data_IF_564848090440
#
_entry.id   IF_564848090440
#
_cell.length_a   1.000
_cell.length_b   1.000
_cell.length_c   1.000
_cell.angle_alpha   90.00
_cell.angle_beta   90.00
_cell.angle_gamma   90.00
#
_symmetry.space_group_name_H-M   'P 1'
#
loop_
_entity.id
_entity.type
_entity.pdbx_description
1 polymer ?
#
# COMPACT_ATOMS: atom_id res chain seq x y z
N UNK A 1 22.98 26.64 -36.92
CA UNK A 1 23.23 25.17 -37.38
C UNK A 1 21.50 24.90 -37.37
N UNK A 2 20.86 24.81 -38.31
CA UNK A 2 19.24 24.03 -38.38
C UNK A 2 19.82 22.46 -39.31
N UNK A 3 19.22 21.18 -38.40
CA UNK A 3 19.41 20.32 -38.62
C UNK A 3 17.81 19.71 -38.79
N UNK A 4 17.50 19.15 -39.98
CA UNK A 4 16.45 18.92 -40.54
C UNK A 4 15.94 17.47 -39.88
N UNK A 5 14.48 17.28 -39.95
CA UNK A 5 14.32 15.97 -39.20
C UNK A 5 13.79 15.19 -40.50
N UNK A 6 14.46 13.93 -40.94
CA UNK A 6 13.40 13.25 -41.89
C UNK A 6 12.29 11.84 -41.60
N UNK A 7 11.30 12.02 -41.61
CA UNK A 7 10.10 10.87 -41.16
C UNK A 7 10.24 10.40 -42.43
N UNK A 8 10.02 8.84 -41.89
CA UNK A 8 10.05 7.68 -43.42
C UNK A 8 8.76 7.26 -42.77
N UNK A 9 7.51 7.18 -43.29
CA UNK A 9 6.49 6.68 -43.02
C UNK A 9 6.69 5.16 -44.35
N UNK A 10 6.32 4.04 -43.31
CA UNK A 10 5.96 2.63 -44.02
C UNK A 10 4.74 1.99 -43.54
N UNK A 11 3.63 2.16 -44.35
CA UNK A 11 2.50 1.42 -43.88
C UNK A 11 1.70 0.53 -44.92
N UNK A 12 0.96 -0.20 -44.54
CA UNK A 12 0.03 -1.74 -45.07
C UNK A 12 0.63 -2.63 -45.00
N UNK A 13 -0.08 -3.99 -44.99
CA UNK A 13 -1.60 -4.24 -44.06
C UNK A 13 -2.03 -5.34 -44.09
N UNK A 14 -2.77 -5.98 -42.97
CA UNK A 14 -2.89 -7.49 -42.85
C UNK A 14 -4.15 -7.43 -42.17
N UNK A 15 -5.72 -8.35 -42.71
CA UNK A 15 -6.62 -8.22 -42.14
C UNK A 15 -7.03 -9.76 -41.02
N UNK A 16 -7.32 -9.70 -40.22
CA UNK A 16 -7.41 -11.21 -39.29
C UNK A 16 -8.52 -10.86 -38.41
N UNK A 17 -10.27 -11.00 -38.72
CA UNK A 17 -11.16 -11.25 -38.24
C UNK A 17 -11.49 -11.34 -36.67
N UNK A 18 -12.34 -10.78 -35.99
CA UNK A 18 -13.39 -10.92 -34.80
C UNK A 18 -13.64 -12.59 -34.73
N UNK A 19 -13.44 -12.99 -33.74
CA UNK A 19 -14.57 -14.23 -33.31
C UNK A 19 -15.08 -14.27 -31.70
N UNK A 20 -16.05 -14.51 -31.38
CA UNK A 20 -16.68 -14.72 -30.12
C UNK A 20 -16.32 -15.29 -29.18
N UNK A 21 -16.96 -15.09 -27.91
CA UNK A 21 -16.59 -15.44 -26.59
C UNK A 21 -17.21 -16.62 -26.31
N UNK A 22 -16.72 -17.85 -25.78
CA UNK A 22 -17.40 -19.07 -25.05
C UNK A 22 -16.55 -19.38 -23.74
N UNK A 23 -17.91 -18.98 -22.95
CA UNK A 23 -17.95 -18.93 -21.26
C UNK A 23 -18.55 -20.71 -21.78
N UNK A 24 -18.69 -21.92 -21.46
CA UNK A 24 -20.00 -22.58 -20.97
C UNK A 24 -19.48 -23.78 -20.31
N UNK A 25 -19.75 -23.90 -18.67
CA UNK A 25 -19.48 -24.98 -18.21
C UNK A 25 -20.88 -25.80 -18.02
N UNK A 26 -21.21 -26.88 -18.86
CA UNK A 26 -22.48 -27.70 -18.83
C UNK A 26 -22.34 -28.24 -17.21
N UNK A 27 -23.30 -28.05 -16.61
CA UNK A 27 -24.01 -28.71 -15.42
C UNK A 27 -25.97 -29.09 -15.98
N UNK A 28 -26.42 -29.84 -17.03
CA UNK A 28 -27.53 -29.87 -16.21
C UNK A 28 -27.77 -31.19 -15.25
N UNK A 29 -29.21 -30.07 -14.70
CA UNK A 29 -30.18 -31.04 -13.88
C UNK A 29 -31.44 -30.80 -14.11
N UNK A 30 -32.28 -31.12 -14.41
CA UNK A 30 -33.69 -30.93 -14.96
C UNK A 30 -34.66 -31.90 -13.79
N UNK A 31 -36.09 -30.92 -14.04
CA UNK A 31 -36.82 -31.37 -12.71
C UNK A 31 -38.07 -29.76 -12.98
N UNK A 32 -39.56 -30.29 -13.85
CA UNK A 32 -40.03 -29.44 -14.25
C UNK A 32 -41.22 -29.19 -12.86
N UNK A 33 -41.18 -27.98 -12.93
CA UNK A 33 -43.04 -27.72 -12.51
C UNK A 33 -43.95 -28.72 -11.85
N UNK A 34 -45.07 -27.47 -11.05
CA UNK A 34 -46.34 -27.50 -10.82
C UNK A 34 -47.39 -28.46 -9.84
N UNK A 35 -47.64 -27.03 -9.05
CA UNK A 35 -49.33 -27.42 -8.73
C UNK A 35 -49.73 -28.26 -7.32
N UNK A 36 -50.39 -26.67 -6.74
CA UNK A 36 -50.69 -27.19 -5.29
C UNK A 36 -52.65 -27.98 -5.88
N UNK A 37 -53.05 -29.21 -4.78
CA UNK A 37 -53.75 -28.22 -4.05
C UNK A 37 -54.52 -29.05 -2.69
N UNK A 38 -54.59 -28.38 -1.70
CA UNK A 38 -55.89 -28.67 -0.51
C UNK A 38 -54.93 -29.64 0.23
N UNK A 39 -55.62 -29.18 1.69
CA UNK A 39 -55.88 -29.55 3.04
C UNK A 39 -56.71 -30.79 3.03
N UNK A 40 -56.92 -31.91 3.56
CA UNK A 40 -57.93 -31.69 5.01
C UNK A 40 -56.49 -32.19 6.54
N UNK A 41 -56.76 -31.44 7.72
CA UNK A 41 -56.67 -31.73 9.08
C UNK A 41 -56.50 -33.24 9.48
N UNK A 42 -55.67 -32.93 10.40
CA UNK A 42 -55.75 -34.09 11.68
C UNK A 42 -55.07 -33.77 12.42
N UNK A 43 -54.87 -33.52 14.33
CA UNK A 43 -53.88 -33.46 15.68
C UNK A 43 -53.03 -34.42 15.21
N UNK A 44 -51.75 -33.48 15.67
CA UNK A 44 -50.95 -33.48 16.50
C UNK A 44 -49.64 -32.49 16.36
N UNK A 45 -49.65 -31.80 17.27
CA UNK A 45 -48.44 -30.90 17.97
C UNK A 45 -47.12 -31.40 18.49
N UNK A 46 -46.96 -31.82 17.71
CA UNK A 46 -45.23 -32.13 17.86
C UNK A 46 -44.10 -31.03 18.79
N UNK A 47 -44.52 -30.97 20.29
CA UNK A 47 -43.69 -30.16 20.89
C UNK A 47 -42.37 -29.51 20.14
N UNK A 48 -42.57 -28.44 20.12
CA UNK A 48 -41.30 -28.04 19.68
C UNK A 48 -40.36 -28.03 20.94
N UNK A 49 -38.98 -28.69 20.88
CA UNK A 49 -37.64 -28.37 21.65
C UNK A 49 -37.77 -26.65 21.91
N UNK A 50 -37.84 -27.15 23.76
CA UNK A 50 -37.51 -25.37 24.30
C UNK A 50 -36.10 -25.71 24.18
N UNK A 51 -35.46 -24.74 23.47
CA UNK A 51 -34.13 -24.27 23.13
C UNK A 51 -33.44 -23.25 24.45
N UNK A 52 -32.81 -24.39 25.64
CA UNK A 52 -32.08 -24.21 26.91
C UNK A 52 -31.05 -23.01 26.71
N UNK A 53 -30.67 -22.66 25.32
CA UNK A 53 -30.02 -21.46 25.22
C UNK A 53 -30.41 -20.38 25.51
N UNK A 54 -29.77 -19.74 26.79
CA UNK A 54 -30.26 -18.28 27.12
C UNK A 54 -29.47 -17.41 25.97
N UNK A 55 -30.31 -16.88 25.45
CA UNK A 55 -29.75 -16.00 24.16
C UNK A 55 -28.51 -14.79 24.34
N UNK A 56 -28.58 -14.62 26.00
CA UNK A 56 -28.18 -13.67 26.54
C UNK A 56 -26.55 -13.72 26.77
N UNK A 57 -25.42 -14.30 26.46
CA UNK A 57 -24.25 -14.44 27.25
C UNK A 57 -23.22 -13.29 26.36
N UNK A 58 -23.18 -12.53 26.45
CA UNK A 58 -22.50 -10.80 25.22
C UNK A 58 -21.27 -11.67 26.44
N UNK A 59 -20.83 -12.52 25.92
CA UNK A 59 -18.99 -12.78 26.41
C UNK A 59 -18.28 -11.66 26.27
N UNK A 60 -17.22 -11.32 27.79
CA UNK A 60 -16.55 -9.91 27.37
C UNK A 60 -16.03 -9.83 26.22
N UNK A 61 -16.44 -8.44 25.35
CA UNK A 61 -15.76 -8.27 24.26
C UNK A 61 -14.04 -9.09 24.03
N UNK A 62 -13.68 -9.51 22.77
CA UNK A 62 -13.04 -10.09 22.76
C UNK A 62 -12.20 -9.02 22.44
N UNK A 63 -10.75 -9.27 22.89
CA UNK A 63 -9.52 -8.07 23.19
C UNK A 63 -9.31 -7.80 21.54
N UNK A 64 -9.69 -6.46 21.49
CA UNK A 64 -9.18 -5.86 19.84
C UNK A 64 -8.01 -6.06 19.29
N UNK A 65 -7.56 -6.29 18.36
CA UNK A 65 -6.41 -7.01 17.67
C UNK A 65 -5.32 -5.88 17.84
N UNK A 66 -4.21 -6.22 18.18
CA UNK A 66 -3.27 -4.91 18.02
C UNK A 66 -2.93 -3.95 16.76
N UNK A 67 -2.90 -2.81 16.53
CA UNK A 67 -2.54 -1.73 15.45
C UNK A 67 -1.08 -2.60 15.12
N UNK A 68 -0.90 -3.14 13.35
CA UNK A 68 0.14 -3.22 13.03
C UNK A 68 0.96 -1.73 12.91
N UNK A 69 2.29 -2.11 12.56
CA UNK A 69 3.22 -0.85 11.76
C UNK A 69 2.67 -0.49 10.73
N UNK A 70 2.92 0.29 10.26
CA UNK A 70 2.02 1.28 9.26
C UNK A 70 3.36 1.40 7.90
N UNK A 71 3.42 0.44 6.60
CA UNK A 71 4.48 0.90 5.98
C UNK A 71 3.92 1.48 4.37
N UNK A 72 4.94 2.42 3.89
CA UNK A 72 4.47 3.13 2.41
C UNK A 72 5.38 3.51 2.03
N UNK A 73 5.55 3.43 0.49
CA UNK A 73 7.04 4.04 0.03
C UNK A 73 6.70 5.39 -1.09
N UNK A 74 7.13 6.48 -0.84
CA UNK A 74 7.84 7.82 -1.76
C UNK A 74 8.17 7.57 -2.92
N UNK A 75 7.65 7.74 -4.11
CA UNK A 75 8.77 8.00 -5.21
C UNK A 75 9.05 9.31 -5.63
N UNK A 76 10.11 9.21 -6.42
CA UNK A 76 11.08 10.30 -6.67
C UNK A 76 11.37 10.20 -8.41
N UNK A 77 10.01 9.98 -9.06
CA UNK A 77 10.67 9.36 -10.61
C UNK A 77 11.13 10.53 -11.56
N UNK A 78 11.47 11.84 -11.12
CA UNK A 78 12.11 12.63 -11.64
C UNK A 78 13.71 12.74 -11.43
N UNK A 79 13.85 12.55 -10.47
CA UNK A 79 15.13 12.16 -9.77
C UNK A 79 15.55 13.22 -8.71
N UNK A 80 14.80 14.51 -8.23
CA UNK A 80 15.31 15.31 -7.52
C UNK A 80 14.80 14.90 -6.22
N UNK A 81 14.42 15.80 -5.20
CA UNK A 81 14.00 16.10 -4.27
C UNK A 81 12.79 16.53 -3.83
N UNK A 82 12.04 16.88 -4.95
CA UNK A 82 10.84 17.74 -4.84
C UNK A 82 9.58 16.31 -4.95
N UNK A 83 8.64 17.13 -3.75
CA UNK A 83 7.23 16.20 -3.55
C UNK A 83 6.11 16.70 -4.84
N UNK A 84 6.40 15.10 -5.94
CA UNK A 84 5.22 15.51 -6.80
C UNK A 84 3.91 15.15 -6.05
N UNK A 85 2.50 15.24 -6.61
CA UNK A 85 1.29 15.13 -6.65
C UNK A 85 1.06 13.72 -5.99
N UNK A 86 2.18 13.09 -6.98
CA UNK A 86 1.72 11.18 -5.96
C UNK A 86 2.05 10.83 -4.73
N UNK A 87 3.51 11.62 -4.45
CA UNK A 87 4.58 11.74 -2.82
C UNK A 87 3.06 12.21 -1.93
N UNK A 88 2.82 13.72 -2.46
CA UNK A 88 2.25 14.23 -1.43
C UNK A 88 0.97 13.07 -1.63
N UNK A 89 0.17 12.50 -1.98
CA UNK A 89 -0.90 11.70 -2.04
C UNK A 89 -0.33 10.66 -0.98
N UNK A 90 0.50 9.91 -1.53
CA UNK A 90 1.05 8.97 -0.39
C UNK A 90 1.64 9.17 1.05
N UNK A 91 2.28 10.72 1.46
CA UNK A 91 2.41 11.52 2.28
C UNK A 91 1.49 11.61 3.65
N UNK A 92 0.42 12.09 3.07
CA UNK A 92 -1.19 12.47 3.22
C UNK A 92 -1.82 11.14 3.93
N UNK A 93 -1.17 9.86 3.10
CA UNK A 93 -2.21 8.32 3.81
C UNK A 93 -1.14 8.29 5.21
N UNK A 94 -0.05 8.62 4.85
CA UNK A 94 0.81 8.47 5.75
C UNK A 94 0.65 8.85 7.39
N UNK A 95 0.15 10.65 7.07
CA UNK A 95 -0.01 11.64 7.84
C UNK A 95 -1.83 10.95 8.80
N UNK A 96 -2.42 10.94 7.61
CA UNK A 96 -3.62 10.57 8.58
C UNK A 96 -3.82 8.71 9.05
N UNK A 97 -2.49 8.24 9.01
CA UNK A 97 -2.76 6.70 9.73
C UNK A 97 -3.17 6.75 11.50
N UNK A 98 -3.75 5.55 11.76
CA UNK A 98 -3.60 5.85 13.30
C UNK A 98 -2.23 5.71 14.20
N UNK A 99 -0.85 4.78 13.61
CA UNK A 99 0.28 4.98 13.93
C UNK A 99 0.64 6.11 14.45
N UNK A 100 0.54 7.56 13.18
CA UNK A 100 1.18 8.64 13.64
C UNK A 100 0.32 9.40 14.57
N UNK A 101 -1.05 8.98 14.77
CA UNK A 101 -1.57 9.51 16.20
C UNK A 101 -1.08 9.04 17.39
N UNK A 102 -1.28 7.42 17.21
CA UNK A 102 -0.34 7.09 18.48
C UNK A 102 1.23 7.08 19.41
N UNK A 103 1.71 8.08 17.95
CA UNK A 103 2.80 9.06 18.48
C UNK A 103 4.37 8.12 18.48
N UNK A 104 4.12 6.81 17.73
CA UNK A 104 5.42 6.00 17.24
C UNK A 104 6.07 6.80 16.65
N UNK A 105 7.54 6.18 16.83
CA UNK A 105 8.79 6.41 16.11
C UNK A 105 8.49 6.19 14.37
N UNK A 106 8.91 7.26 13.63
CA UNK A 106 8.88 6.97 11.76
C UNK A 106 10.40 7.06 11.38
N UNK A 107 10.66 5.99 10.72
CA UNK A 107 11.77 5.36 9.62
C UNK A 107 12.00 5.86 8.85
N UNK A 108 12.79 6.72 7.92
CA UNK A 108 12.34 7.01 6.62
C UNK A 108 13.84 6.46 6.10
N UNK A 109 13.56 5.47 5.18
CA UNK A 109 14.77 4.41 4.31
C UNK A 109 15.16 5.29 3.19
N UNK A 110 15.90 6.11 2.88
CA UNK A 110 16.16 6.76 1.66
C UNK A 110 17.53 6.22 0.41
N UNK A 111 16.42 6.11 -0.61
CA UNK A 111 17.47 5.22 -1.33
C UNK A 111 17.43 6.43 -2.87
N UNK A 112 18.54 5.55 -3.94
CA UNK A 112 18.82 6.35 -5.37
C UNK A 112 18.73 5.21 -6.05
N UNK A 113 19.14 5.58 -7.47
CA UNK A 113 19.22 4.69 -8.91
C UNK A 113 20.74 4.56 -8.40
N UNK A 114 21.32 3.91 -9.38
CA UNK A 114 22.87 3.66 -9.64
C UNK A 114 23.61 4.68 -10.22
N UNK A 115 22.73 5.73 -10.84
CA UNK A 115 23.30 6.68 -11.98
C UNK A 115 24.43 7.90 -11.41
N UNK A 116 25.48 7.91 -11.53
CA UNK A 116 26.32 8.54 -10.71
C UNK A 116 27.51 8.27 -10.00
N UNK A 117 27.94 8.69 -9.40
CA UNK A 117 28.79 8.22 -8.26
C UNK A 117 27.74 8.05 -6.66
N UNK A 118 28.53 7.46 -5.79
CA UNK A 118 28.35 6.75 -4.85
C UNK A 118 28.04 7.91 -3.82
N UNK A 119 28.58 8.71 -3.53
CA UNK A 119 28.94 10.30 -3.06
C UNK A 119 27.42 10.88 -3.51
N UNK A 120 27.16 11.12 -4.67
CA UNK A 120 25.91 12.04 -5.31
C UNK A 120 24.59 10.94 -4.96
N UNK A 121 25.14 9.88 -5.02
CA UNK A 121 23.53 8.63 -4.52
C UNK A 121 23.49 8.63 -3.31
N UNK A 122 24.69 8.95 -2.38
CA UNK A 122 23.67 9.33 -1.00
C UNK A 122 23.42 10.64 -0.57
N UNK A 123 23.70 11.90 -1.55
CA UNK A 123 23.45 13.19 -1.49
C UNK A 123 21.92 12.98 -2.09
N UNK A 124 21.55 12.31 -2.91
CA UNK A 124 20.11 12.58 -3.71
C UNK A 124 19.21 11.60 -2.63
N UNK A 125 20.08 10.58 -2.49
CA UNK A 125 19.08 10.19 -1.15
C UNK A 125 18.85 10.90 0.10
N UNK A 126 19.72 11.34 0.40
CA UNK A 126 19.77 12.14 1.84
C UNK A 126 18.94 13.29 1.73
N UNK A 127 18.86 14.12 0.42
CA UNK A 127 17.77 15.10 0.26
C UNK A 127 16.54 14.64 0.02
N UNK A 128 16.10 13.67 -0.40
CA UNK A 128 14.53 12.84 -0.37
C UNK A 128 14.19 12.53 0.84
N UNK A 129 14.89 12.03 1.49
CA UNK A 129 14.78 11.97 2.99
C UNK A 129 14.37 12.87 4.15
N UNK A 130 15.19 13.67 3.82
CA UNK A 130 14.79 15.32 4.63
C UNK A 130 13.86 16.30 4.15
N UNK A 131 13.20 15.54 2.52
CA UNK A 131 12.39 16.69 2.07
C UNK A 131 10.65 15.70 2.30
N UNK A 132 11.10 14.57 3.06
CA UNK A 132 9.55 13.54 3.66
C UNK A 132 9.83 14.02 4.87
N UNK A 133 10.88 13.90 5.65
CA UNK A 133 10.97 14.34 7.39
C UNK A 133 10.38 16.10 7.47
N UNK A 134 10.91 16.72 6.34
CA UNK A 134 10.55 18.13 6.75
C UNK A 134 8.79 18.23 6.42
N UNK A 135 8.19 17.78 5.53
CA UNK A 135 6.54 17.99 5.03
C UNK A 135 5.91 17.34 6.24
N UNK A 136 6.39 16.48 6.91
CA UNK A 136 5.96 15.57 8.18
C UNK A 136 5.84 16.15 8.90
N UNK A 137 6.90 16.90 9.15
CA UNK A 137 7.01 17.91 10.46
C UNK A 137 6.38 19.44 10.48
N UNK A 138 6.08 19.70 9.09
CA UNK A 138 4.99 21.16 9.06
C UNK A 138 4.04 19.92 9.37
N UNK A 139 3.28 19.06 9.21
CA UNK A 139 2.22 18.31 9.52
C UNK A 139 2.01 18.27 10.80
N UNK A 140 2.88 18.91 11.99
CA UNK A 140 2.79 18.43 13.30
C UNK A 140 3.21 17.11 13.78
N UNK A 141 3.97 16.11 13.07
CA UNK A 141 5.12 15.50 13.26
C UNK A 141 6.38 15.66 14.59
N UNK A 142 6.64 15.33 15.62
CA UNK A 142 7.78 15.79 16.46
C UNK A 142 9.22 15.68 15.46
N UNK A 143 10.06 16.22 15.47
CA UNK A 143 10.97 16.00 14.86
C UNK A 143 12.04 15.04 15.20
N UNK A 144 12.06 14.94 17.07
CA UNK A 144 12.53 13.53 17.42
C UNK A 144 11.83 11.88 17.34
N UNK A 145 10.81 11.81 16.43
CA UNK A 145 10.34 10.90 16.16
C UNK A 145 11.07 10.25 14.60
N UNK A 146 11.47 11.31 14.44
CA UNK A 146 11.89 10.72 12.84
C UNK A 146 13.52 10.11 12.66
N UNK A 147 13.50 9.05 12.45
CA UNK A 147 15.02 8.67 11.76
C UNK A 147 15.05 8.44 10.58
N UNK A 148 16.22 9.38 9.61
CA UNK A 148 16.27 9.19 8.12
C UNK A 148 17.77 8.31 8.30
N UNK A 149 17.82 7.11 7.94
CA UNK A 149 18.47 6.13 6.92
C UNK A 149 19.01 6.53 5.41
N UNK A 150 20.00 6.76 5.38
CA UNK A 150 20.62 7.13 3.77
C UNK A 150 21.46 6.04 3.38
N UNK A 151 20.40 4.74 2.12
CA UNK A 151 21.28 3.69 1.74
C UNK A 151 21.85 4.46 0.20
N UNK A 152 21.61 5.26 0.07
CA UNK A 152 21.96 6.00 -1.47
C UNK A 152 21.41 4.72 -2.69
N UNK A 153 22.49 4.24 -3.46
CA UNK A 153 22.32 2.99 -4.48
C UNK A 153 21.86 1.88 -3.76
N UNK A 154 22.37 1.43 -2.74
CA UNK A 154 22.37 0.30 -1.83
C UNK A 154 20.64 -0.56 -1.71
N UNK A 155 20.67 -1.26 -2.27
CA UNK A 155 19.67 -2.23 -1.38
C UNK A 155 18.52 -1.71 -2.89
N UNK A 156 18.54 -1.61 -3.80
CA UNK A 156 17.69 -1.69 -5.33
C UNK A 156 16.53 -2.15 -4.99
N UNK A 157 15.52 -1.82 -5.27
CA UNK A 157 14.22 -2.58 -5.54
C UNK A 157 14.09 -3.40 -6.79
N UNK A 158 14.58 -2.84 -7.31
CA UNK A 158 14.57 -3.25 -8.72
C UNK A 158 15.93 -2.78 -9.72
N UNK A 159 16.17 -3.55 -10.60
CA UNK A 159 17.00 -3.90 -11.56
C UNK A 159 17.58 -2.70 -12.43
N UNK A 160 18.83 -2.00 -11.70
CA UNK A 160 19.00 -0.48 -12.63
C UNK A 160 19.62 -0.82 -13.99
N UNK A 161 20.01 -2.11 -13.87
CA UNK A 161 20.20 -2.01 -16.03
C UNK A 161 19.49 -3.39 -16.54
N UNK A 162 19.47 -3.41 -17.76
CA UNK A 162 18.93 -4.37 -18.56
C UNK A 162 19.82 -5.80 -18.12
N UNK A 163 19.55 -6.75 -18.51
CA UNK A 163 20.52 -7.90 -19.21
C UNK A 163 21.61 -7.94 -20.33
N UNK A 164 21.57 -7.15 -20.88
CA UNK A 164 22.54 -6.31 -22.13
C UNK A 164 23.22 -5.28 -21.58
N UNK A 165 23.31 -4.99 -20.24
CA UNK A 165 24.24 -3.78 -19.66
C UNK A 165 23.78 -2.40 -19.74
N UNK A 166 22.58 -2.04 -20.77
CA UNK A 166 21.38 -0.35 -20.77
C UNK A 166 21.34 -0.36 -19.87
N UNK A 167 20.93 1.00 -19.18
CA UNK A 167 20.44 1.16 -18.43
C UNK A 167 19.14 1.21 -18.35
N UNK A 168 18.11 0.44 -17.30
CA UNK A 168 16.72 -0.15 -17.12
C UNK A 168 16.10 1.51 -16.42
N UNK A 169 15.46 2.73 -17.20
CA UNK A 169 15.02 3.92 -16.50
C UNK A 169 13.97 3.34 -15.55
N UNK A 170 13.51 2.24 -15.95
CA UNK A 170 11.85 2.03 -15.25
C UNK A 170 12.38 1.70 -13.91
N UNK A 171 13.40 0.73 -13.84
CA UNK A 171 13.35 0.28 -12.79
C UNK A 171 14.59 1.31 -11.65
N UNK A 172 15.57 2.37 -12.64
CA UNK A 172 15.85 3.34 -11.58
C UNK A 172 14.71 4.12 -11.11
N UNK A 173 13.87 4.48 -11.82
CA UNK A 173 12.83 5.56 -11.42
C UNK A 173 12.03 4.69 -10.07
N UNK A 174 11.82 3.42 -9.71
CA UNK A 174 11.07 2.61 -8.74
C UNK A 174 12.29 2.74 -7.92
N UNK A 175 13.52 2.92 -8.20
CA UNK A 175 14.95 2.92 -6.75
C UNK A 175 15.34 4.18 -6.26
N UNK A 176 14.45 5.21 -6.69
CA UNK A 176 14.27 6.51 -6.48
C UNK A 176 13.74 6.48 -5.78
N UNK A 177 13.09 6.23 -4.21
CA UNK A 177 12.34 6.47 -3.51
C UNK A 177 12.70 6.59 -1.59
N UNK A 178 11.64 6.96 -1.28
CA UNK A 178 11.76 7.13 0.53
C UNK A 178 10.65 5.54 1.01
N UNK A 179 11.28 4.94 1.77
CA UNK A 179 10.56 4.09 2.42
C UNK A 179 10.10 4.10 3.43
N UNK A 180 8.89 4.60 3.92
CA UNK A 180 8.19 5.36 5.28
C UNK A 180 7.59 3.62 6.09
N UNK A 181 8.14 3.77 7.24
CA UNK A 181 7.75 3.05 8.32
C UNK A 181 7.34 3.81 9.25
N UNK A 182 5.80 3.48 9.92
CA UNK A 182 5.66 4.16 11.48
C UNK A 182 5.11 3.03 12.25
N UNK A 183 6.16 2.95 13.15
CA UNK A 183 5.73 1.56 14.46
C UNK A 183 5.02 2.23 15.08
N UNK A 184 4.34 0.93 15.49
CA UNK A 184 3.22 1.24 16.78
C UNK A 184 4.02 1.45 18.12
N UNK A 185 4.23 2.47 19.03
CA UNK A 185 4.90 2.24 20.08
C UNK A 185 4.08 1.65 21.18
N UNK A 186 5.48 0.61 22.11
CA UNK A 186 5.03 0.10 22.96
C UNK A 186 4.06 0.42 23.83
N UNK A 187 3.30 -0.65 24.18
CA UNK A 187 2.25 0.17 25.55
C UNK A 187 2.24 0.65 26.60
N UNK A 188 3.76 -0.05 26.78
CA UNK A 188 4.54 0.77 28.47
C UNK A 188 4.82 2.32 28.20
N UNK A 189 5.34 2.77 26.97
CA UNK A 189 6.10 3.61 27.26
C UNK A 189 4.51 5.39 26.76
N UNK A 190 3.50 4.76 25.99
CA UNK A 190 2.77 5.48 26.61
C UNK A 190 1.54 5.91 27.06
N UNK A 191 2.61 5.97 28.69
CA UNK A 191 1.63 5.84 29.39
C UNK A 191 2.82 7.18 30.67
N UNK A 192 3.81 6.57 29.93
CA UNK A 192 4.82 7.39 30.95
C UNK A 192 4.57 9.46 30.88
N UNK A 193 3.58 9.87 30.53
CA UNK A 193 3.56 11.71 30.89
C UNK A 193 3.19 11.89 32.28
N UNK A 194 2.73 10.64 33.00
CA UNK A 194 2.81 11.47 34.34
C UNK A 194 3.61 10.83 35.67
N UNK A 195 3.79 11.81 36.54
CA UNK A 195 4.99 11.47 37.75
C UNK A 195 6.61 12.07 37.57
N UNK A 196 6.48 13.22 37.28
CA UNK A 196 7.83 14.40 38.01
C UNK A 196 6.64 15.51 38.69
N UNK A 197 6.95 15.17 40.15
CA UNK A 197 6.46 16.15 40.74
C UNK A 197 7.30 15.70 42.21
N UNK A 198 8.53 16.10 42.88
CA UNK A 198 8.82 15.98 44.13
C UNK A 198 9.56 16.91 44.19
#
# INVERSE_FOLDING_TARGET
MKMQYRAAMIALFGLGALSACQANNDNEDAGETQTAPESPLEGAQPTAPVSILRADIDGPPLPAAPVSSFELTVGFPDGGAELDDDALAALEQIANSEQIALGGPIVLGAHSDSDGSDSANERAAEARGLAVAGWLIERGVDEDRIDVIVFGEQNPAEPNALPDGSPNEEGRALNRRVEVLVVVPDADEADGSVESSN
#
